data_IF_191837467229
#
_entry.id   IF_191837467229
#
_cell.length_a   1.000
_cell.length_b   1.000
_cell.length_c   1.000
_cell.angle_alpha   90.00
_cell.angle_beta   90.00
_cell.angle_gamma   90.00
#
_symmetry.space_group_name_H-M   'P 1'
#
loop_
_entity.id
_entity.type
_entity.pdbx_description
1 polymer ?
#
# COMPACT_ATOMS: atom_id res chain seq x y z
N UNK A 1 13.23 -3.87 -5.70
CA UNK A 1 12.58 -5.31 -5.80
C UNK A 1 11.12 -5.64 -4.97
N UNK A 2 10.22 -5.74 -5.80
CA UNK A 2 8.98 -5.93 -4.96
C UNK A 2 9.14 -6.98 -3.76
N UNK A 3 9.89 -8.04 -3.60
CA UNK A 3 10.33 -8.96 -2.12
C UNK A 3 10.33 -8.01 -0.91
N UNK A 4 11.01 -6.98 -0.88
CA UNK A 4 11.85 -5.85 -0.18
C UNK A 4 11.02 -5.24 0.60
N UNK A 5 9.47 -5.24 -0.18
CA UNK A 5 8.46 -4.34 0.14
C UNK A 5 7.24 -5.35 1.09
N UNK A 6 7.26 -6.42 0.31
CA UNK A 6 6.47 -7.48 1.07
C UNK A 6 6.73 -7.87 2.36
N UNK A 7 8.56 -8.05 2.83
CA UNK A 7 8.90 -8.30 4.17
C UNK A 7 9.19 -6.69 5.09
N UNK A 8 9.37 -6.02 4.01
CA UNK A 8 8.86 -4.21 5.44
C UNK A 8 7.58 -4.69 5.93
N UNK A 9 6.37 -4.97 5.07
CA UNK A 9 5.14 -4.48 5.39
C UNK A 9 4.62 -5.58 6.45
N UNK A 10 5.54 -6.27 7.10
CA UNK A 10 5.39 -7.57 8.06
C UNK A 10 4.97 -7.10 9.36
N UNK A 11 5.74 -5.43 9.62
CA UNK A 11 5.90 -5.41 10.70
C UNK A 11 4.30 -4.78 11.33
N UNK A 12 3.10 -4.66 10.21
CA UNK A 12 2.13 -4.60 10.73
C UNK A 12 0.90 -5.52 10.32
N UNK A 13 1.39 -7.20 10.25
CA UNK A 13 0.75 -8.09 9.96
C UNK A 13 -0.59 -8.17 11.21
N UNK A 14 -0.25 -7.55 12.62
CA UNK A 14 -0.97 -7.81 13.61
C UNK A 14 -1.22 -6.37 14.09
N UNK A 15 -1.31 -5.80 13.20
CA UNK A 15 -2.25 -3.77 13.33
C UNK A 15 -3.59 -4.38 12.79
N UNK A 16 -4.53 -4.18 13.70
CA UNK A 16 -6.27 -4.06 13.26
C UNK A 16 -6.04 -3.07 11.76
N UNK A 17 -6.88 -3.84 10.92
CA UNK A 17 -7.45 -2.88 9.73
C UNK A 17 -8.10 -1.91 10.11
N UNK A 18 -8.88 -1.63 11.36
CA UNK A 18 -9.62 -0.51 11.36
C UNK A 18 -8.71 0.67 12.58
N UNK A 19 -7.33 0.13 12.66
CA UNK A 19 -6.16 0.92 13.29
C UNK A 19 -5.16 1.42 11.79
N UNK A 20 -5.31 0.72 10.66
CA UNK A 20 -4.46 1.15 9.97
C UNK A 20 -5.67 2.19 9.20
N UNK A 21 -6.93 2.04 9.34
CA UNK A 21 -8.05 3.08 8.20
C UNK A 21 -7.83 4.23 8.92
N UNK A 22 -8.07 4.01 10.66
CA UNK A 22 -7.63 5.29 11.47
C UNK A 22 -6.66 5.98 11.42
N UNK A 23 -5.61 5.88 11.02
CA UNK A 23 -3.81 6.00 10.89
C UNK A 23 -4.00 6.84 9.89
N UNK A 24 -4.17 6.38 8.58
CA UNK A 24 -4.29 6.70 6.93
C UNK A 24 -4.84 7.76 6.67
N UNK A 25 -6.34 7.65 7.58
CA UNK A 25 -7.34 9.05 7.74
C UNK A 25 -6.54 10.42 8.18
N UNK A 26 -6.24 10.05 9.37
CA UNK A 26 -5.89 10.83 9.82
C UNK A 26 -4.36 11.50 9.11
N UNK A 27 -3.73 10.82 8.86
CA UNK A 27 -1.99 11.67 9.07
C UNK A 27 -1.69 11.58 7.18
N UNK A 28 -2.36 11.19 6.83
CA UNK A 28 -2.27 10.37 5.04
C UNK A 28 -2.46 11.57 4.45
N UNK A 29 -1.25 12.27 3.44
CA UNK A 29 -1.08 13.26 3.04
C UNK A 29 -0.51 13.15 1.98
N UNK A 30 -1.63 13.16 0.39
CA UNK A 30 -0.79 12.53 -1.14
C UNK A 30 -0.85 14.72 -1.37
N UNK A 31 0.54 14.86 -1.96
CA UNK A 31 0.54 15.38 -2.52
C UNK A 31 0.24 16.27 -4.30
N UNK A 32 0.05 17.31 -4.42
CA UNK A 32 -0.26 17.46 -5.38
C UNK A 32 0.77 17.14 -6.55
N UNK A 33 1.30 16.37 -7.73
CA UNK A 33 2.43 16.12 -8.19
C UNK A 33 3.06 16.79 -9.11
N UNK A 34 3.69 16.84 -9.69
CA UNK A 34 4.34 17.14 -11.15
C UNK A 34 4.33 15.20 -11.49
N UNK A 35 3.26 15.94 -12.86
CA UNK A 35 3.15 14.65 -13.43
C UNK A 35 3.78 13.87 -14.58
N UNK A 36 5.18 14.85 -14.85
CA UNK A 36 6.18 14.61 -15.72
C UNK A 36 7.06 13.16 -15.50
N UNK A 37 7.10 12.58 -16.36
CA UNK A 37 7.81 10.67 -16.29
C UNK A 37 7.08 9.88 -15.98
N UNK A 38 6.93 8.53 -15.51
CA UNK A 38 6.73 7.19 -15.70
C UNK A 38 5.81 7.26 -14.76
N UNK A 39 4.88 6.39 -14.73
CA UNK A 39 3.92 6.61 -13.61
C UNK A 39 4.58 6.30 -11.95
N UNK A 40 5.56 4.93 -12.39
CA UNK A 40 6.55 4.77 -11.49
C UNK A 40 7.26 5.82 -10.71
N UNK A 41 7.93 7.21 -11.21
CA UNK A 41 7.97 8.34 -10.91
C UNK A 41 7.24 8.89 -10.13
N UNK A 42 6.03 8.74 -10.49
CA UNK A 42 4.77 9.91 -10.24
C UNK A 42 4.63 9.28 -9.10
N UNK A 43 4.35 8.07 -9.04
CA UNK A 43 3.54 7.49 -7.78
C UNK A 43 4.84 7.32 -6.51
N UNK A 44 5.94 7.51 -6.66
CA UNK A 44 7.45 7.95 -6.05
C UNK A 44 6.97 9.10 -5.16
N UNK A 45 6.63 10.22 -6.23
CA UNK A 45 6.76 11.46 -5.85
C UNK A 45 5.84 11.83 -4.98
N UNK A 46 4.29 11.59 -5.29
CA UNK A 46 3.21 11.63 -4.49
C UNK A 46 3.05 11.05 -3.40
N UNK A 47 3.71 10.23 -2.79
CA UNK A 47 4.06 9.58 -1.71
C UNK A 47 5.09 9.46 -0.84
N UNK A 48 6.51 10.55 -1.26
CA UNK A 48 7.72 10.79 -0.91
C UNK A 48 7.27 11.32 0.46
N UNK A 49 6.87 12.39 1.07
CA UNK A 49 6.68 13.00 2.30
C UNK A 49 5.48 12.11 3.02
N UNK A 50 4.74 11.43 2.45
CA UNK A 50 3.48 10.55 3.22
C UNK A 50 4.14 10.13 4.70
N UNK A 51 3.88 10.04 6.00
CA UNK A 51 3.88 9.33 6.86
C UNK A 51 3.69 8.19 6.86
N UNK A 52 2.76 7.74 6.50
CA UNK A 52 2.00 6.57 6.74
C UNK A 52 1.76 5.63 5.40
N UNK A 53 2.93 5.58 4.83
CA UNK A 53 3.13 5.33 3.05
C UNK A 53 2.96 3.70 3.25
N UNK A 54 3.63 2.73 4.90
CA UNK A 54 3.94 1.50 4.31
C UNK A 54 2.22 1.17 5.33
N UNK A 55 1.67 1.89 6.37
CA UNK A 55 0.25 1.52 6.81
C UNK A 55 -0.87 1.68 5.27
N UNK A 56 -0.86 2.73 4.90
CA UNK A 56 -1.81 3.06 3.45
C UNK A 56 -1.72 1.58 2.27
N UNK A 57 -0.27 1.45 2.44
CA UNK A 57 -0.19 0.47 1.00
C UNK A 57 -0.38 -1.33 2.11
N UNK A 58 -0.67 -1.59 3.14
CA UNK A 58 -1.18 -2.85 4.22
C UNK A 58 -2.44 -2.81 4.01
N UNK A 59 -3.43 -1.48 4.13
CA UNK A 59 -4.62 -1.18 3.97
C UNK A 59 -5.25 -1.83 2.75
N UNK A 60 -4.48 -1.06 1.54
CA UNK A 60 -5.08 -1.44 0.29
C UNK A 60 -4.81 -2.80 -0.09
N UNK A 61 -4.03 -3.49 0.25
CA UNK A 61 -3.79 -4.75 0.26
C UNK A 61 -4.64 -5.62 0.68
N UNK A 62 -5.34 -4.99 1.87
CA UNK A 62 -6.16 -6.04 2.84
C UNK A 62 -7.66 -6.44 2.04
N UNK A 63 -8.10 -5.09 1.98
CA UNK A 63 -9.11 -4.28 1.46
C UNK A 63 -9.38 -4.72 0.01
N UNK A 64 -8.62 -4.27 -0.54
CA UNK A 64 -9.06 -4.14 -2.33
C UNK A 64 -7.77 -5.31 -2.86
N UNK A 65 -6.49 -5.39 -2.54
CA UNK A 65 -5.78 -6.51 -3.35
C UNK A 65 -5.27 -5.76 -4.21
N UNK A 66 -5.53 -6.01 -5.23
CA UNK A 66 -5.39 -5.99 -7.06
C UNK A 66 -6.51 -5.20 -7.85
N UNK A 67 -7.67 -4.79 -7.19
CA UNK A 67 -9.19 -4.45 -8.06
C UNK A 67 -8.49 -3.02 -7.81
N UNK A 68 -8.34 -1.91 -7.39
CA UNK A 68 -8.36 -0.55 -7.49
C UNK A 68 -7.38 -0.24 -8.08
N UNK A 69 -7.66 1.11 -8.74
CA UNK A 69 -6.66 1.95 -9.31
C UNK A 69 -6.13 3.13 -8.94
N UNK A 70 -5.24 3.58 -9.11
CA UNK A 70 -4.23 4.48 -7.84
C UNK A 70 -2.69 4.44 -7.91
N UNK A 71 -2.32 5.71 -6.95
CA UNK A 71 -1.21 5.37 -6.02
C UNK A 71 -1.43 5.01 -4.54
N UNK A 72 -0.77 4.29 -3.78
CA UNK A 72 -0.65 3.41 -2.76
C UNK A 72 0.75 3.12 -1.97
N UNK A 73 0.55 4.14 -0.80
CA UNK A 73 2.64 3.61 -0.31
C UNK A 73 3.42 4.15 -1.68
N UNK A 74 2.98 4.96 -2.72
CA UNK A 74 3.95 5.26 -3.27
C UNK A 74 4.23 3.74 -4.76
N UNK A 75 3.03 3.25 -4.86
CA UNK A 75 3.52 2.20 -6.05
C UNK A 75 1.82 2.52 -7.13
N UNK A 76 1.71 2.58 -7.75
CA UNK A 76 0.89 2.27 -9.11
C UNK A 76 0.43 1.17 -8.97
N UNK A 77 -0.57 0.83 -9.78
CA UNK A 77 -1.50 -0.06 -10.51
C UNK A 77 -0.32 -1.40 -10.34
N UNK A 78 0.20 -1.23 -11.51
CA UNK A 78 1.28 -2.47 -12.25
C UNK A 78 2.07 -3.14 -11.48
N UNK A 79 2.54 -1.98 -10.18
CA UNK A 79 3.64 -2.70 -9.37
C UNK A 79 3.11 -2.81 -8.15
N UNK A 80 1.85 -2.44 -7.63
CA UNK A 80 1.07 -3.51 -6.68
C UNK A 80 0.50 -4.69 -6.79
N UNK A 81 -0.26 -4.68 -8.31
CA UNK A 81 -0.04 -6.22 -9.29
C UNK A 81 0.63 -7.08 -8.82
N UNK A 82 1.85 -6.54 -9.03
CA UNK A 82 2.80 -7.54 -9.02
C UNK A 82 3.68 -7.91 -7.91
N UNK A 83 3.47 -6.39 -6.63
CA UNK A 83 3.75 -7.08 -4.72
C UNK A 83 2.72 -7.96 -5.14
N UNK A 84 1.29 -7.89 -4.86
CA UNK A 84 0.47 -8.96 -4.53
C UNK A 84 0.43 -10.35 -3.57
N UNK A 85 1.09 -10.72 -5.41
CA UNK A 85 1.32 -12.45 -4.97
C UNK A 85 2.71 -12.65 -4.02
N UNK A 86 3.24 -11.61 -3.44
CA UNK A 86 4.69 -11.55 -2.65
C UNK A 86 4.15 -11.37 -1.48
N UNK A 87 3.13 -10.60 -1.15
CA UNK A 87 2.46 -9.80 -0.21
C UNK A 87 1.62 -11.46 0.54
N UNK A 88 0.85 -11.95 -0.52
CA UNK A 88 0.16 -13.17 -0.02
C UNK A 88 1.20 -14.33 0.48
N UNK A 89 2.04 -14.62 -0.25
CA UNK A 89 3.04 -15.45 0.40
C UNK A 89 3.65 -15.27 1.63
N UNK A 90 3.52 -13.88 2.14
CA UNK A 90 4.42 -13.79 3.63
C UNK A 90 3.11 -14.37 4.59
N UNK A 91 1.30 -15.10 4.15
CA UNK A 91 1.00 -15.43 5.41
C UNK A 91 0.03 -14.58 6.06
N UNK A 92 -0.63 -15.04 7.07
CA UNK A 92 -1.89 -14.72 7.94
C UNK A 92 -1.76 -13.13 7.81
N UNK A 93 -2.84 -12.18 8.17
CA UNK A 93 -2.78 -10.79 8.81
C UNK A 93 -4.30 -10.74 9.67
N UNK A 94 -4.43 -10.33 10.49
CA UNK A 94 -5.60 -9.92 11.61
C UNK A 94 -6.36 -9.48 11.05
N UNK A 95 -7.88 -9.76 10.48
CA UNK A 95 -8.84 -9.33 9.97
C UNK A 95 -8.77 -9.17 8.34
N UNK A 96 -7.78 -9.68 7.74
CA UNK A 96 -7.91 -10.88 6.13
C UNK A 96 -9.41 -10.78 5.73
N UNK A 97 -10.26 -10.30 5.89
CA UNK A 97 -11.89 -10.38 5.08
C UNK A 97 -11.31 -11.42 4.27
N UNK A 98 -11.79 -12.89 3.71
CA UNK A 98 -11.72 -13.07 2.09
C UNK A 98 -12.81 -11.81 0.94
N UNK A 99 -12.01 -11.71 0.31
CA UNK A 99 -12.93 -10.88 -0.67
C UNK A 99 -14.26 -12.14 -1.30
N UNK A 100 -15.48 -11.70 -0.64
CA UNK A 100 -16.77 -12.55 -1.24
C UNK A 100 -17.40 -11.64 -2.08
#
# INVERSE_FOLDING_TARGET
>A
MVDGIAWRLDRLRWVPTSVLDAVVRRDGDMKEPDWSGTDREVAARLCAECPVRDECLELELRTAGEATAGVFGGLGDEDRRALYPHWLRRGERVEREPLT
#
